data_IF_122774988078
#
_entry.id   IF_122774988078
#
_cell.length_a   1.000
_cell.length_b   1.000
_cell.length_c   1.000
_cell.angle_alpha   90.00
_cell.angle_beta   90.00
_cell.angle_gamma   90.00
#
_symmetry.space_group_name_H-M   'P 1'
#
loop_
_entity.id
_entity.type
_entity.pdbx_description
1 polymer ?
#
# COMPACT_ATOMS: atom_id res chain seq x y z
N UNK A 1 -30.24 -11.00 -2.07
CA UNK A 1 -28.29 -10.26 -1.63
C UNK A 1 -27.68 -10.63 -0.76
N UNK A 2 -27.78 -12.20 -0.09
CA UNK A 2 -27.30 -12.64 1.35
C UNK A 2 -26.00 -13.68 0.98
N UNK A 3 -25.63 -13.76 0.53
CA UNK A 3 -23.98 -14.55 -0.07
C UNK A 3 -22.46 -14.27 0.32
N UNK A 4 -22.87 -12.87 1.04
CA UNK A 4 -21.38 -12.68 1.12
C UNK A 4 -20.56 -12.76 2.21
N UNK A 5 -21.28 -13.04 2.87
CA UNK A 5 -20.93 -12.84 4.62
C UNK A 5 -20.45 -14.52 5.23
N UNK A 6 -20.30 -15.58 4.94
CA UNK A 6 -19.86 -16.82 5.19
C UNK A 6 -18.54 -17.23 4.56
N UNK A 7 -17.81 -16.53 4.01
CA UNK A 7 -16.35 -16.61 3.30
C UNK A 7 -15.56 -16.09 3.62
N UNK A 8 -15.37 -14.57 3.95
CA UNK A 8 -14.44 -13.40 4.07
C UNK A 8 -13.50 -13.76 5.52
N UNK A 9 -12.70 -13.35 5.36
CA UNK A 9 -11.65 -13.88 7.32
C UNK A 9 -10.97 -12.66 7.25
N UNK A 10 -11.07 -11.90 7.95
CA UNK A 10 -10.12 -10.73 7.87
C UNK A 10 -10.25 -10.82 9.90
N UNK A 11 -9.24 -10.92 10.06
CA UNK A 11 -8.95 -10.93 11.88
C UNK A 11 -7.89 -9.89 12.09
N UNK A 12 -8.13 -9.19 13.43
CA UNK A 12 -7.45 -8.01 14.18
C UNK A 12 -6.48 -8.75 14.89
N UNK A 13 -5.17 -8.82 15.13
CA UNK A 13 -4.45 -8.47 16.11
C UNK A 13 -3.67 -7.51 16.60
N UNK A 14 -3.63 -7.54 17.74
CA UNK A 14 -2.51 -5.91 18.47
C UNK A 14 -1.98 -6.49 19.35
N UNK A 15 -1.35 -7.73 19.28
CA UNK A 15 -0.43 -8.39 20.32
C UNK A 15 1.46 -7.67 19.89
N UNK A 16 1.34 -7.14 18.61
CA UNK A 16 2.64 -6.60 18.04
C UNK A 16 2.25 -4.99 18.70
N UNK A 17 1.18 -4.19 19.02
CA UNK A 17 1.31 -3.09 19.34
C UNK A 17 1.08 -2.93 20.93
N UNK A 18 0.88 -3.75 21.66
CA UNK A 18 0.96 -4.11 22.43
C UNK A 18 2.01 -4.00 23.17
N UNK A 19 3.22 -4.78 22.68
CA UNK A 19 4.10 -5.39 22.79
C UNK A 19 5.17 -3.86 22.43
N UNK A 20 4.73 -3.49 21.28
CA UNK A 20 5.24 -2.39 21.15
C UNK A 20 5.30 -1.47 22.56
N UNK A 21 3.92 -0.69 22.75
CA UNK A 21 3.70 -0.01 24.14
C UNK A 21 4.72 -0.32 25.30
N UNK A 22 4.51 -1.75 25.55
CA UNK A 22 5.53 -2.70 27.03
C UNK A 22 6.64 -2.04 26.59
N UNK A 23 7.48 -2.11 25.72
CA UNK A 23 8.63 -1.57 25.20
C UNK A 23 9.27 0.07 25.27
N UNK A 24 8.20 0.46 24.79
CA UNK A 24 8.17 1.65 25.00
C UNK A 24 8.38 2.59 26.93
N UNK A 25 7.02 1.91 27.20
CA UNK A 25 6.86 1.84 29.11
C UNK A 25 8.38 1.64 29.90
N UNK A 26 8.74 0.68 29.17
CA UNK A 26 10.08 -0.40 29.75
C UNK A 26 11.51 -0.67 28.37
N UNK A 27 11.87 -0.11 28.28
CA UNK A 27 13.03 -0.25 27.10
C UNK A 27 13.94 -1.56 27.75
N UNK A 28 13.96 -2.13 28.20
CA UNK A 28 14.49 -3.52 28.71
C UNK A 28 14.33 -4.62 27.53
N UNK A 29 15.78 -5.77 27.83
CA UNK A 29 16.07 -6.38 26.61
C UNK A 29 14.53 -7.86 26.12
N UNK A 30 14.17 -7.78 28.08
CA UNK A 30 12.80 -8.60 27.97
C UNK A 30 11.94 -8.13 27.36
N UNK A 31 11.52 -7.23 27.23
CA UNK A 31 10.30 -6.44 26.47
C UNK A 31 10.84 -6.47 25.02
N UNK A 32 12.09 -6.07 25.06
CA UNK A 32 12.34 -6.16 23.46
C UNK A 32 12.58 -7.37 22.21
N UNK A 33 12.38 -8.95 23.57
CA UNK A 33 12.32 -10.11 22.73
C UNK A 33 10.69 -10.27 22.81
N UNK A 34 9.51 -9.98 23.78
CA UNK A 34 8.53 -10.05 23.41
C UNK A 34 8.22 -9.28 22.33
N UNK A 35 8.57 -8.51 22.33
CA UNK A 35 8.71 -7.34 20.55
C UNK A 35 8.93 -7.75 19.70
N UNK A 36 9.73 -8.20 19.40
CA UNK A 36 10.07 -8.85 18.06
C UNK A 36 9.55 -10.55 17.69
N UNK A 37 9.13 -11.21 19.06
CA UNK A 37 8.36 -12.18 18.67
C UNK A 37 7.31 -12.45 18.00
N UNK A 38 6.22 -11.00 18.30
CA UNK A 38 5.03 -10.55 18.24
C UNK A 38 4.88 -10.80 16.39
N UNK A 39 4.02 -11.89 15.71
CA UNK A 39 3.89 -11.66 14.53
C UNK A 39 3.85 -10.66 13.67
N UNK A 40 2.65 -9.43 14.02
CA UNK A 40 2.37 -8.15 13.60
C UNK A 40 4.49 -7.56 13.07
N UNK A 41 5.10 -7.75 14.27
CA UNK A 41 6.37 -6.91 14.05
C UNK A 41 7.60 -8.08 13.08
N UNK A 42 6.80 -9.47 13.20
CA UNK A 42 7.82 -10.10 12.21
C UNK A 42 7.38 -9.66 10.92
N UNK A 43 6.33 -9.34 10.56
CA UNK A 43 5.92 -9.16 9.46
C UNK A 43 6.34 -7.97 8.83
N UNK A 44 6.70 -6.78 9.41
CA UNK A 44 6.57 -5.55 9.53
C UNK A 44 8.57 -5.43 8.57
N UNK A 45 9.32 -5.98 9.77
CA UNK A 45 10.29 -6.85 9.26
C UNK A 45 11.00 -7.41 8.45
N UNK A 46 9.99 -8.49 7.82
CA UNK A 46 10.48 -9.15 6.53
C UNK A 46 10.09 -8.30 5.43
N UNK A 47 8.86 -7.45 5.59
CA UNK A 47 8.67 -5.72 4.49
C UNK A 47 10.04 -5.52 4.49
N UNK A 48 10.79 -4.89 5.56
CA UNK A 48 11.71 -4.25 5.30
C UNK A 48 13.24 -5.04 4.92
N UNK A 49 13.26 -6.39 5.16
CA UNK A 49 14.29 -7.40 4.41
C UNK A 49 13.91 -7.05 2.94
N UNK A 50 12.65 -7.27 2.62
CA UNK A 50 12.15 -7.79 0.90
C UNK A 50 12.34 -5.78 0.35
N UNK A 51 11.97 -4.40 0.94
CA UNK A 51 12.49 -3.39 0.41
C UNK A 51 13.57 -3.03 0.19
N UNK A 52 14.80 -3.41 1.12
CA UNK A 52 16.13 -3.03 1.34
C UNK A 52 17.64 -4.17 0.87
N UNK A 53 17.66 -3.37 -0.59
CA UNK A 53 19.22 -4.25 -1.36
C UNK A 53 19.92 -4.68 -0.21
N UNK A 54 20.56 -4.10 0.93
CA UNK A 54 21.64 -4.53 1.31
C UNK A 54 21.18 -4.34 3.58
N UNK A 55 20.26 -4.82 3.55
CA UNK A 55 19.93 -4.96 5.06
C UNK A 55 20.52 -5.68 5.90
N UNK A 56 21.78 -5.25 6.40
CA UNK A 56 22.03 -5.97 7.43
C UNK A 56 22.01 -6.52 8.68
N UNK A 57 20.48 -5.50 8.95
CA UNK A 57 20.51 -5.03 10.45
C UNK A 57 19.65 -5.98 11.18
N UNK A 58 19.74 -6.94 12.11
CA UNK A 58 18.80 -7.86 12.57
C UNK A 58 17.49 -7.20 13.08
N UNK A 59 16.32 -7.85 13.58
CA UNK A 59 15.28 -7.48 13.94
C UNK A 59 15.27 -6.90 14.88
N UNK A 60 16.21 -7.40 16.32
CA UNK A 60 16.41 -6.76 16.79
C UNK A 60 17.00 -4.96 17.14
N UNK A 61 17.79 -4.57 16.29
CA UNK A 61 18.64 -3.53 16.28
C UNK A 61 17.47 -2.81 15.26
N UNK A 62 16.83 -3.40 13.96
CA UNK A 62 15.33 -2.59 13.37
C UNK A 62 14.55 -2.27 14.46
N UNK A 63 14.23 -2.75 15.18
CA UNK A 63 12.93 -2.50 16.11
C UNK A 63 13.56 -1.58 17.36
N UNK A 64 14.75 -1.76 17.91
CA UNK A 64 15.48 -0.33 18.36
C UNK A 64 15.73 0.79 17.93
N UNK A 65 15.70 0.79 16.45
CA UNK A 65 16.19 2.24 15.77
C UNK A 65 14.59 2.95 15.33
N UNK A 66 13.70 1.91 15.05
CA UNK A 66 12.33 2.38 14.39
C UNK A 66 11.30 3.00 15.80
N UNK A 67 12.06 2.18 16.71
CA UNK A 67 11.47 3.16 18.19
C UNK A 67 12.30 3.86 18.81
N UNK A 68 13.55 4.16 18.39
CA UNK A 68 14.66 4.97 18.93
C UNK A 68 13.79 6.87 19.68
N UNK A 69 13.16 7.21 18.16
CA UNK A 69 12.34 8.28 18.71
C UNK A 69 11.08 8.79 19.05
N UNK A 70 10.73 7.35 19.17
CA UNK A 70 9.16 7.67 19.77
C UNK A 70 9.14 7.20 21.54
N UNK A 71 8.60 8.58 21.71
CA UNK A 71 8.48 8.60 23.42
C UNK A 71 7.16 8.15 24.07
N UNK A 72 6.72 6.90 24.95
CA UNK A 72 5.92 6.51 25.46
C UNK A 72 5.45 8.11 26.41
N UNK A 73 3.80 8.02 26.19
CA UNK A 73 3.30 8.89 27.27
C UNK A 73 1.83 8.45 27.28
N UNK A 74 1.09 8.68 28.64
CA UNK A 74 -0.31 8.55 28.01
C UNK A 74 -1.17 9.00 27.73
N UNK A 75 -0.79 9.86 26.64
CA UNK A 75 -1.65 10.87 25.87
C UNK A 75 -1.45 9.69 24.06
N UNK A 76 0.01 9.76 23.75
CA UNK A 76 0.15 8.74 22.87
C UNK A 76 -0.91 7.46 22.97
N UNK A 77 -0.89 6.72 24.27
CA UNK A 77 -1.36 5.61 23.99
C UNK A 77 -2.84 5.42 24.44
N UNK A 78 -3.25 6.21 24.29
CA UNK A 78 -4.78 7.06 24.65
C UNK A 78 -5.31 6.86 23.06
N UNK A 79 -4.11 7.78 22.51
CA UNK A 79 -4.81 8.18 20.44
C UNK A 79 -4.16 6.89 19.85
N UNK A 80 -3.23 6.06 20.28
CA UNK A 80 -3.19 4.79 19.69
C UNK A 80 -4.51 3.82 20.34
N UNK A 81 -4.96 3.71 20.79
CA UNK A 81 -6.31 3.12 22.03
C UNK A 81 -7.61 3.65 20.93
N UNK A 82 -7.54 4.76 21.13
CA UNK A 82 -9.13 5.47 20.25
C UNK A 82 -9.24 5.22 19.04
N UNK A 83 -7.65 5.13 18.07
CA UNK A 83 -7.58 4.77 16.95
C UNK A 83 -7.70 3.04 16.31
N UNK A 84 -7.23 2.48 17.24
CA UNK A 84 -7.71 0.63 17.64
C UNK A 84 -9.21 0.92 17.69
N UNK A 85 -10.07 1.28 18.38
CA UNK A 85 -11.04 1.72 19.01
C UNK A 85 -12.32 1.61 17.65
N UNK A 86 -11.63 2.57 17.14
CA UNK A 86 -12.40 3.11 15.45
C UNK A 86 -12.95 1.68 15.19
N UNK A 87 -11.40 1.20 14.46
CA UNK A 87 -11.21 0.25 13.14
C UNK A 87 -11.85 -0.96 13.94
N UNK A 88 -12.40 -1.00 15.19
CA UNK A 88 -13.00 -2.47 15.61
C UNK A 88 -14.18 -2.39 15.81
N UNK A 89 -14.34 -0.79 15.99
CA UNK A 89 -15.63 -0.38 15.69
C UNK A 89 -16.86 -0.34 14.49
N UNK A 90 -15.94 -0.10 13.66
CA UNK A 90 -16.53 -0.08 12.11
C UNK A 90 -17.19 -1.30 11.92
N UNK A 91 -18.44 -0.62 10.91
CA UNK A 91 -18.81 -2.35 10.27
C UNK A 91 -18.52 -2.42 8.92
N UNK A 92 -17.86 -3.84 9.54
CA UNK A 92 -16.79 -4.95 8.47
C UNK A 92 -17.25 -4.67 6.86
N UNK A 93 -18.70 -4.88 6.44
CA UNK A 93 -19.36 -4.96 5.13
C UNK A 93 -19.12 -3.14 4.65
N UNK A 94 -18.92 -2.16 5.44
CA UNK A 94 -19.03 -0.73 4.46
C UNK A 94 -17.46 -0.54 4.04
N UNK A 95 -16.40 -0.56 4.70
CA UNK A 95 -15.35 -0.97 4.15
C UNK A 95 -14.79 -2.13 3.13
N UNK A 96 -15.21 -3.25 3.31
CA UNK A 96 -14.86 -4.35 2.41
C UNK A 96 -15.61 -4.49 1.39
N UNK A 97 -17.11 -3.54 1.14
CA UNK A 97 -17.48 -3.39 -0.21
C UNK A 97 -16.41 -3.01 -1.01
N UNK A 98 -16.22 -1.90 -0.76
CA UNK A 98 -14.98 -1.07 -1.16
C UNK A 98 -14.06 -1.42 -1.62
N UNK A 99 -13.30 -2.39 -0.92
CA UNK A 99 -11.75 -3.43 -1.46
C UNK A 99 -12.75 -4.45 -2.59
N UNK A 100 -13.85 -5.49 -2.15
CA UNK A 100 -13.75 -6.60 -2.83
C UNK A 100 -14.77 -5.90 -4.42
N UNK A 101 -15.02 -4.73 -4.02
CA UNK A 101 -15.84 -3.83 -5.72
C UNK A 101 -14.48 -4.30 -6.69
N UNK A 102 -12.99 -4.12 -6.22
CA UNK A 102 -11.71 -4.31 -7.46
C UNK A 102 -11.51 -5.08 -7.75
N UNK A 103 -11.41 -6.67 -6.76
CA UNK A 103 -10.67 -7.53 -6.99
C UNK A 103 -11.89 -8.65 -7.77
N UNK A 104 -11.02 -9.62 -8.44
CA UNK A 104 -12.07 -10.28 -9.17
C UNK A 104 -13.05 -11.32 -8.16
N UNK A 105 -13.64 -11.86 -9.05
CA UNK A 105 -15.06 -12.06 -8.49
C UNK A 105 -15.39 -13.60 -7.94
N UNK A 106 -15.60 -13.83 -6.63
CA UNK A 106 -15.14 -14.81 -5.89
C UNK A 106 -13.90 -14.75 -4.89
N UNK A 107 -13.06 -13.81 -4.68
CA UNK A 107 -12.17 -13.53 -3.81
C UNK A 107 -12.50 -13.47 -2.72
N UNK A 108 -11.71 -14.34 -1.70
CA UNK A 108 -11.89 -14.61 -0.47
C UNK A 108 -10.55 -14.46 0.37
N UNK A 109 -10.55 -13.35 1.39
CA UNK A 109 -9.58 -13.41 1.70
C UNK A 109 -9.62 -14.02 3.61
N UNK A 110 -8.62 -14.36 3.93
CA UNK A 110 -8.14 -15.16 4.74
C UNK A 110 -6.75 -14.42 5.47
N UNK A 111 -6.77 -13.40 6.01
CA UNK A 111 -6.16 -11.90 6.22
C UNK A 111 -6.20 -11.48 7.35
N UNK A 112 -4.92 -11.40 8.53
CA UNK A 112 -4.84 -10.72 9.56
C UNK A 112 -4.11 -9.75 8.96
N UNK A 113 -5.13 -8.36 10.17
CA UNK A 113 -4.40 -7.17 9.98
C UNK A 113 -3.77 -6.67 11.25
N UNK A 114 -2.54 -7.08 11.42
CA UNK A 114 -1.49 -6.54 12.73
C UNK A 114 -1.75 -5.23 12.84
N UNK A 115 -1.79 -5.09 14.08
CA UNK A 115 -1.82 -3.57 14.57
C UNK A 115 -0.55 -3.48 14.94
N UNK A 116 0.58 -2.47 14.66
CA UNK A 116 1.79 -1.79 14.68
C UNK A 116 2.01 -0.61 15.31
N UNK A 117 3.69 -0.37 15.83
CA UNK A 117 3.91 0.76 15.90
C UNK A 117 5.00 0.94 15.35
N UNK A 118 5.61 2.17 14.79
CA UNK A 118 6.62 2.27 14.13
C UNK A 118 7.64 2.80 12.83
N UNK A 119 6.36 1.64 12.37
CA UNK A 119 7.17 1.01 11.22
C UNK A 119 5.79 1.61 10.03
N UNK A 120 6.19 1.21 8.49
CA UNK A 120 5.20 1.89 7.82
C UNK A 120 3.87 0.99 7.35
N UNK A 121 2.65 1.11 7.06
CA UNK A 121 1.53 0.96 6.97
C UNK A 121 2.24 -0.38 5.46
N UNK A 122 2.14 -1.87 5.81
CA UNK A 122 2.85 -2.50 4.68
C UNK A 122 2.05 -3.88 4.26
N UNK A 123 2.26 -4.19 3.36
CA UNK A 123 1.61 -5.99 2.89
C UNK A 123 3.29 -6.94 3.07
N UNK A 124 2.70 -7.96 3.22
CA UNK A 124 3.87 -8.96 2.91
C UNK A 124 3.06 -10.58 3.51
N UNK A 125 3.01 -10.84 2.05
CA UNK A 125 2.53 -12.33 2.16
C UNK A 125 0.98 -11.93 1.82
N UNK A 126 0.08 -13.04 2.56
CA UNK A 126 -2.01 -12.54 3.13
C UNK A 126 -2.10 -11.65 3.94
N UNK A 127 -0.67 -10.95 4.69
CA UNK A 127 -1.49 -10.23 5.64
C UNK A 127 -0.97 -9.08 5.56
N UNK A 128 -1.33 -8.19 6.51
CA UNK A 128 -1.45 -6.79 6.47
C UNK A 128 -0.83 -6.01 7.91
N UNK A 129 -0.08 -5.37 8.17
CA UNK A 129 0.34 -4.54 9.09
C UNK A 129 -0.15 -2.99 8.72
N UNK A 130 -0.61 -2.20 10.13
CA UNK A 130 -1.26 -0.92 10.36
C UNK A 130 -0.71 -0.40 11.31
N UNK A 131 0.57 0.85 11.22
CA UNK A 131 1.02 1.87 11.50
C UNK A 131 -0.05 2.23 12.69
N UNK A 132 -0.68 2.00 13.90
CA UNK A 132 -0.84 2.73 14.91
C UNK A 132 -0.88 4.54 15.05
N UNK A 133 0.56 5.11 14.83
CA UNK A 133 0.92 5.86 15.32
C UNK A 133 1.30 6.63 13.96
N UNK A 134 0.87 6.42 12.83
CA UNK A 134 1.05 7.26 11.53
C UNK A 134 0.06 8.22 12.16
N UNK A 135 0.55 9.61 11.65
CA UNK A 135 0.17 11.32 12.02
C UNK A 135 -0.72 11.21 11.94
N UNK A 136 -1.36 11.10 10.35
CA UNK A 136 -2.85 11.08 9.40
C UNK A 136 -4.10 10.46 10.52
N UNK A 137 -3.81 9.37 11.21
CA UNK A 137 -4.53 9.10 11.98
C UNK A 137 -5.17 9.20 13.10
N UNK A 138 -4.32 10.44 13.71
CA UNK A 138 -4.30 11.07 15.39
C UNK A 138 -5.21 12.52 14.95
N UNK A 139 -4.74 13.21 13.74
CA UNK A 139 -5.68 14.48 13.16
C UNK A 139 -7.11 13.58 12.60
N UNK A 140 -7.34 12.31 11.60
CA UNK A 140 -8.49 12.23 11.62
C UNK A 140 -8.46 10.80 11.36
N UNK A 141 -9.07 10.12 13.09
CA UNK A 141 -9.48 8.65 12.91
C UNK A 141 -9.87 7.70 11.90
N UNK A 142 -10.66 8.28 10.54
CA UNK A 142 -11.22 7.79 9.55
C UNK A 142 -10.30 7.29 8.47
N UNK A 143 -8.74 7.83 9.08
CA UNK A 143 -7.45 7.48 8.04
C UNK A 143 -7.00 6.04 8.17
N UNK A 144 -7.23 6.01 9.27
CA UNK A 144 -7.21 4.67 9.29
C UNK A 144 -7.85 3.22 8.75
N UNK A 145 -9.06 3.55 8.45
CA UNK A 145 -9.98 2.69 7.79
C UNK A 145 -9.65 2.49 5.96
N UNK A 146 -9.42 4.02 5.81
CA UNK A 146 -8.95 4.75 4.54
C UNK A 146 -7.62 3.86 4.21
N UNK A 147 -6.68 3.09 4.99
CA UNK A 147 -5.48 3.02 4.55
C UNK A 147 -5.42 1.29 4.88
N UNK A 148 -6.45 0.89 5.66
CA UNK A 148 -6.98 -0.44 5.84
C UNK A 148 -7.82 -1.20 4.39
N UNK A 149 -8.03 -0.07 4.04
CA UNK A 149 -8.64 -0.33 2.66
C UNK A 149 -7.56 -0.85 1.25
N UNK A 150 -6.64 0.58 1.53
CA UNK A 150 -5.59 0.81 0.85
C UNK A 150 -4.56 -0.91 0.63
N UNK A 151 -4.02 -1.36 2.18
CA UNK A 151 -3.53 -2.28 2.14
C UNK A 151 -4.00 -3.85 2.46
N UNK A 152 -5.12 -3.43 2.23
CA UNK A 152 -5.93 -5.12 1.90
C UNK A 152 -6.26 -5.06 0.60
N UNK A 153 -6.30 -4.10 -0.44
CA UNK A 153 -6.59 -3.93 -1.83
C UNK A 153 -5.03 -4.79 -2.44
N UNK A 154 -3.30 -4.52 -1.30
CA UNK A 154 -2.26 -5.25 -2.30
C UNK A 154 -2.76 -6.76 -1.71
N UNK A 155 -3.48 -6.78 -0.83
CA UNK A 155 -3.54 -8.36 -0.27
C UNK A 155 -4.05 -9.27 -1.26
N UNK A 156 -5.17 -8.56 -1.77
CA UNK A 156 -6.59 -8.99 -3.22
C UNK A 156 -5.23 -8.94 -4.10
N UNK A 157 -4.23 -8.11 -4.42
CA UNK A 157 -3.65 -8.17 -6.05
C UNK A 157 -2.69 -9.20 -5.52
N UNK A 158 -1.92 -8.87 -4.50
CA UNK A 158 -0.77 -9.88 -4.38
C UNK A 158 -1.00 -11.74 -4.20
N UNK A 159 -2.05 -11.51 -4.28
CA UNK A 159 -2.70 -13.35 -4.11
C UNK A 159 -2.53 -13.72 -5.51
N UNK A 160 -2.43 -12.60 -6.51
CA UNK A 160 -2.67 -13.56 -7.60
C UNK A 160 -1.05 -13.20 -8.60
N UNK A 161 -0.14 -12.01 -8.11
CA UNK A 161 0.45 -11.85 -8.27
C UNK A 161 1.99 -11.63 -7.30
N UNK A 162 2.92 -12.45 -6.81
CA UNK A 162 3.42 -12.35 -5.51
C UNK A 162 4.65 -10.92 -5.85
N UNK A 163 4.80 -10.24 -4.94
CA UNK A 163 5.78 -9.21 -4.69
C UNK A 163 6.65 -9.53 -5.29
N UNK A 164 7.42 -8.94 -6.39
CA UNK A 164 9.01 -9.01 -7.05
C UNK A 164 10.38 -9.02 -6.12
N UNK A 165 11.28 -9.98 -6.57
CA UNK A 165 11.92 -9.77 -5.59
C UNK A 165 13.30 -8.75 -5.94
N UNK A 166 13.02 -7.70 -5.18
CA UNK A 166 14.25 -7.09 -5.27
C UNK A 166 15.29 -6.71 -5.31
N UNK A 167 16.14 -7.69 -5.12
CA UNK A 167 17.60 -7.85 -4.78
C UNK A 167 17.98 -8.56 -6.18
N UNK A 168 16.93 -9.30 -7.17
CA UNK A 168 17.73 -9.92 -8.30
C UNK A 168 17.31 -9.25 -9.58
N UNK A 169 16.78 -7.74 -9.56
CA UNK A 169 17.11 -7.12 -11.04
C UNK A 169 18.12 -6.94 -11.13
N UNK A 170 18.41 -7.03 -12.87
CA UNK A 170 19.88 -6.54 -13.40
C UNK A 170 19.63 -6.02 -14.57
N UNK A 171 18.72 -5.89 -15.32
CA UNK A 171 18.15 -4.79 -16.35
C UNK A 171 17.03 -3.96 -16.33
N UNK A 172 17.63 -3.12 -17.00
CA UNK A 172 16.26 -2.13 -17.52
C UNK A 172 14.82 -2.68 -17.60
N UNK A 173 15.02 -3.59 -18.24
CA UNK A 173 13.43 -4.53 -18.68
C UNK A 173 13.14 -4.72 -17.20
N UNK A 174 13.66 -5.48 -16.61
CA UNK A 174 13.52 -6.12 -15.47
C UNK A 174 12.65 -4.82 -14.39
N UNK A 175 13.48 -3.77 -14.41
CA UNK A 175 13.39 -2.59 -13.47
C UNK A 175 11.84 -1.66 -13.77
N UNK A 176 11.95 -1.85 -14.89
CA UNK A 176 10.63 -1.38 -15.64
C UNK A 176 9.05 -2.53 -15.28
N UNK A 177 9.54 -3.66 -15.52
CA UNK A 177 8.58 -4.63 -15.07
C UNK A 177 8.22 -4.48 -13.51
N UNK A 178 9.00 -4.45 -12.77
CA UNK A 178 8.83 -3.61 -11.20
C UNK A 178 7.83 -2.53 -10.79
N UNK A 179 8.56 -1.50 -11.39
CA UNK A 179 7.63 0.07 -11.43
C UNK A 179 6.16 -0.49 -12.21
N UNK A 180 6.10 -1.15 -13.04
CA UNK A 180 4.90 -1.10 -13.72
C UNK A 180 4.12 -2.26 -12.73
N UNK A 181 4.43 -3.07 -12.16
CA UNK A 181 3.72 -3.92 -11.16
C UNK A 181 3.49 -3.05 -9.90
N UNK A 182 4.32 -2.22 -9.46
CA UNK A 182 3.91 -1.04 -8.36
C UNK A 182 2.91 -0.06 -8.53
N UNK A 183 2.67 0.34 -9.71
CA UNK A 183 2.05 1.31 -10.26
C UNK A 183 0.77 0.43 -10.61
N UNK A 184 0.68 -0.63 -11.07
CA UNK A 184 -0.96 -1.12 -10.66
C UNK A 184 -1.47 -1.31 -9.58
N UNK A 185 -0.27 -2.05 -8.51
CA UNK A 185 -0.36 -2.30 -7.15
C UNK A 185 -0.83 -0.95 -6.28
N UNK A 186 -0.13 0.13 -6.33
CA UNK A 186 -0.44 1.27 -5.79
C UNK A 186 -2.02 1.91 -6.69
N UNK A 187 -2.04 1.67 -7.68
CA UNK A 187 -3.25 2.85 -8.23
C UNK A 187 -4.19 1.70 -7.74
N UNK A 188 -4.35 0.27 -7.36
CA UNK A 188 -5.25 -0.47 -6.99
C UNK A 188 -5.92 -0.17 -5.79
N UNK A 189 -4.44 -0.13 -4.72
CA UNK A 189 -4.68 0.83 -3.48
C UNK A 189 -5.73 2.19 -3.05
N UNK A 190 -5.03 2.72 -3.78
CA UNK A 190 -5.49 3.98 -4.27
C UNK A 190 -7.08 3.97 -4.26
N UNK A 191 -7.45 3.79 -5.82
CA UNK A 191 -8.90 3.43 -6.00
C UNK A 191 -9.56 2.73 -5.17
N UNK A 192 -9.16 1.63 -4.41
CA UNK A 192 -10.20 1.10 -3.88
C UNK A 192 -10.58 1.92 -2.53
N UNK A 193 -9.96 2.75 -1.67
CA UNK A 193 -10.53 4.07 -0.82
C UNK A 193 -11.25 5.42 -1.59
N UNK A 194 -10.84 5.47 -2.75
CA UNK A 194 -11.00 6.47 -3.28
C UNK A 194 -12.22 6.77 -2.76
N UNK A 195 -13.19 6.28 -3.33
CA UNK A 195 -15.06 6.38 -3.39
C UNK A 195 -15.25 7.00 -1.50
N UNK A 196 -14.79 5.75 -1.35
CA UNK A 196 -15.55 6.20 0.32
C UNK A 196 -14.56 7.44 0.87
N UNK A 197 -13.29 7.82 0.44
CA UNK A 197 -12.88 8.79 0.58
C UNK A 197 -13.61 10.01 0.57
N UNK A 198 -13.93 10.38 -0.72
CA UNK A 198 -14.55 11.63 -1.33
C UNK A 198 -15.94 11.89 -0.75
N UNK A 199 -17.09 10.53 -0.30
CA UNK A 199 -18.31 10.50 -0.06
C UNK A 199 -18.22 10.97 1.50
N UNK A 200 -17.22 10.85 2.37
CA UNK A 200 -16.97 10.71 3.54
C UNK A 200 -16.32 12.85 3.67
N UNK A 201 -15.92 12.99 2.43
CA UNK A 201 -14.41 14.32 2.89
C UNK A 201 -13.28 13.71 3.15
N UNK A 202 -12.74 12.27 3.38
CA UNK A 202 -11.32 11.81 3.58
C UNK A 202 -10.60 12.47 2.97
N UNK A 203 -10.23 13.51 2.58
CA UNK A 203 -9.20 14.58 1.64
C UNK A 203 -7.88 14.81 2.60
N UNK A 204 -7.73 14.05 3.86
CA UNK A 204 -6.56 14.76 4.47
C UNK A 204 -4.97 14.29 3.86
N UNK A 205 -5.32 13.13 3.17
CA UNK A 205 -4.05 12.57 2.63
C UNK A 205 -3.67 13.78 1.36
N UNK A 206 -2.48 13.21 1.05
CA UNK A 206 -1.85 13.51 -0.01
C UNK A 206 -2.09 13.73 -1.58
N UNK A 207 -2.86 12.31 -1.72
CA UNK A 207 -2.66 11.78 -3.15
C UNK A 207 -4.01 12.33 -3.67
N UNK A 208 -4.87 12.29 -2.30
CA UNK A 208 -6.83 12.37 -2.69
C UNK A 208 -6.95 13.57 -2.69
N UNK A 209 -6.59 14.85 -2.42
CA UNK A 209 -5.74 16.03 -2.70
C UNK A 209 -5.59 16.29 -4.35
N UNK A 210 -4.79 15.35 -4.66
CA UNK A 210 -4.24 15.65 -6.07
C UNK A 210 -4.66 15.08 -6.75
N UNK A 211 -5.76 13.60 -6.48
CA UNK A 211 -6.52 13.54 -7.63
C UNK A 211 -7.94 13.92 -7.11
N UNK A 212 -8.02 15.17 -6.83
CA UNK A 212 -9.55 16.21 -7.10
C UNK A 212 -8.90 17.43 -7.94
N UNK A 213 -7.46 17.32 -8.18
CA UNK A 213 -7.10 18.38 -8.85
C UNK A 213 -6.42 18.38 -9.87
N UNK A 214 -7.36 18.06 -11.22
CA UNK A 214 -7.15 17.51 -12.46
C UNK A 214 -5.95 17.84 -13.23
N UNK A 215 -5.92 19.61 -13.07
CA UNK A 215 -4.58 20.20 -13.29
C UNK A 215 -2.76 19.38 -12.75
N UNK A 216 -2.75 19.30 -11.23
CA UNK A 216 -1.81 18.71 -10.95
C UNK A 216 -1.96 17.13 -11.03
N UNK A 217 -3.01 16.62 -11.31
CA UNK A 217 -3.02 14.97 -11.45
C UNK A 217 -2.83 14.94 -13.28
N UNK A 218 -3.08 15.60 -14.51
CA UNK A 218 -2.36 15.66 -15.07
C UNK A 218 -0.67 15.87 -15.04
N UNK A 219 -0.17 16.87 -14.76
CA UNK A 219 1.39 17.22 -14.53
C UNK A 219 1.92 15.88 -13.45
N UNK A 220 1.51 15.37 -13.06
CA UNK A 220 2.04 14.13 -12.29
C UNK A 220 2.09 12.61 -13.24
N UNK A 221 0.95 12.38 -13.66
CA UNK A 221 0.98 11.31 -15.09
C UNK A 221 1.86 11.75 -16.32
N UNK A 222 1.70 13.28 -16.44
CA UNK A 222 2.83 13.49 -17.43
C UNK A 222 4.47 13.38 -16.88
N UNK A 223 4.97 13.56 -15.35
CA UNK A 223 5.79 13.20 -15.21
C UNK A 223 6.47 11.59 -14.85
N UNK A 224 5.12 11.17 -14.08
CA UNK A 224 5.07 9.73 -14.46
C UNK A 224 5.49 9.04 -15.74
N UNK A 225 4.98 9.24 -16.72
CA UNK A 225 5.28 9.04 -18.15
C UNK A 225 6.70 9.23 -18.91
N UNK A 226 7.11 10.45 -18.53
CA UNK A 226 8.42 10.86 -18.56
C UNK A 226 9.64 10.03 -18.24
N UNK A 227 9.46 9.72 -16.96
CA UNK A 227 10.68 9.15 -15.96
C UNK A 227 10.68 7.37 -17.21
N UNK A 228 9.35 6.40 -17.25
CA UNK A 228 9.06 5.47 -17.81
C UNK A 228 9.53 5.88 -19.49
N UNK A 229 9.15 6.38 -19.87
CA UNK A 229 10.01 6.67 -21.28
C UNK A 229 11.96 6.81 -21.30
N UNK A 230 12.35 7.55 -20.49
CA UNK A 230 13.47 7.48 -20.03
C UNK A 230 14.36 5.82 -19.42
N UNK A 231 13.35 5.61 -18.93
CA UNK A 231 14.03 4.33 -18.24
C UNK A 231 13.38 3.60 -20.17
N UNK A 232 12.39 3.23 -20.73
CA UNK A 232 12.55 2.26 -21.73
C UNK A 232 13.21 2.25 -23.03
N UNK A 233 14.05 3.40 -22.78
CA UNK A 233 15.19 3.85 -24.17
C UNK A 233 16.20 2.45 -24.63
N UNK A 234 16.79 1.83 -23.56
CA UNK A 234 17.57 0.45 -23.76
C UNK A 234 17.11 -0.33 -22.64
N UNK A 235 15.82 -1.32 -22.53
CA UNK A 235 15.57 -2.52 -21.82
C UNK A 235 16.64 -3.57 -21.73
N UNK A 236 17.96 -3.46 -22.55
CA UNK A 236 18.53 -4.72 -22.31
C UNK A 236 20.10 -3.76 -21.19
N UNK A 237 19.81 -2.84 -21.58
CA UNK A 237 20.92 -2.30 -20.93
C UNK A 237 21.33 -3.06 -18.81
N UNK A 238 22.22 -3.07 -18.39
CA UNK A 238 22.57 -4.13 -17.47
C UNK A 238 22.58 -2.59 -16.18
N UNK A 239 22.07 -2.81 -15.56
CA UNK A 239 21.72 -1.92 -14.13
C UNK A 239 23.02 -1.28 -13.68
N UNK A 240 22.74 0.34 -13.55
CA UNK A 240 23.42 0.91 -12.30
C UNK A 240 23.02 1.15 -11.07
N UNK A 241 23.75 1.72 -10.25
CA UNK A 241 22.99 1.69 -8.85
C UNK A 241 22.37 3.07 -8.51
N UNK A 242 22.39 4.18 -9.52
CA UNK A 242 21.60 5.47 -10.12
C UNK A 242 20.24 5.00 -10.88
N UNK A 243 20.20 3.85 -11.32
CA UNK A 243 19.03 3.61 -12.16
C UNK A 243 18.00 3.18 -11.00
N UNK A 244 18.20 2.74 -9.60
CA UNK A 244 17.52 2.34 -9.07
C UNK A 244 16.95 4.11 -8.19
N UNK A 245 17.45 5.00 -8.16
CA UNK A 245 17.04 6.03 -8.05
C UNK A 245 15.44 6.41 -8.51
N UNK A 246 15.07 5.40 -9.23
CA UNK A 246 13.83 6.19 -9.92
C UNK A 246 12.60 5.56 -8.73
N UNK A 247 13.00 4.45 -7.97
CA UNK A 247 11.72 4.00 -6.72
C UNK A 247 12.07 5.55 -5.92
N UNK A 248 12.84 6.08 -5.84
CA UNK A 248 12.43 7.42 -5.00
C UNK A 248 11.71 8.35 -5.61
N UNK A 249 12.08 8.96 -7.03
CA UNK A 249 11.42 9.43 -7.88
C UNK A 249 10.19 8.74 -7.88
N UNK A 250 9.17 7.78 -7.79
CA UNK A 250 8.01 7.72 -7.42
C UNK A 250 7.53 7.33 -6.66
N UNK A 251 8.42 7.11 -5.48
CA UNK A 251 7.66 7.14 -3.80
C UNK A 251 7.88 8.34 -3.59
N UNK A 252 8.83 9.31 -3.68
CA UNK A 252 8.83 10.31 -3.03
C UNK A 252 7.59 11.40 -2.80
N UNK A 253 7.60 11.31 -0.91
CA UNK A 253 6.44 11.78 -0.07
C UNK A 253 5.62 12.64 -0.50
N UNK A 254 5.81 13.74 -1.45
CA UNK A 254 5.23 14.61 -1.89
C UNK A 254 4.82 14.64 -3.73
N UNK A 255 5.40 13.92 -4.69
CA UNK A 255 4.91 13.44 -5.47
C UNK A 255 4.00 12.47 -5.68
N UNK A 256 4.49 11.22 -5.00
CA UNK A 256 3.87 9.80 -5.11
C UNK A 256 3.56 9.62 -6.32
N UNK A 257 4.35 9.35 -7.26
CA UNK A 257 4.05 9.60 -8.43
C UNK A 257 3.23 8.00 -9.01
N UNK A 258 3.58 6.71 -8.51
CA UNK A 258 2.75 5.67 -9.48
C UNK A 258 1.83 5.86 -8.69
N UNK A 259 1.26 6.38 -7.31
CA UNK A 259 -0.09 6.37 -6.83
C UNK A 259 -0.76 7.11 -7.66
N UNK A 260 -0.69 7.83 -8.07
CA UNK A 260 -1.33 9.27 -8.85
C UNK A 260 -1.44 8.77 -10.38
N UNK A 261 -0.73 8.40 -10.96
CA UNK A 261 -0.79 7.69 -11.92
C UNK A 261 -1.31 6.20 -12.08
N UNK A 262 -1.09 5.39 -11.29
CA UNK A 262 -1.84 3.94 -11.28
C UNK A 262 -3.28 4.58 -10.75
N UNK A 263 -3.87 4.94 -9.84
CA UNK A 263 -5.07 5.45 -9.77
C UNK A 263 -5.82 6.20 -11.15
N UNK A 264 -5.13 6.93 -11.65
CA UNK A 264 -5.80 7.60 -12.97
C UNK A 264 -5.91 6.72 -13.46
N UNK A 265 -4.91 5.74 -14.36
CA UNK A 265 -4.59 4.90 -15.06
C UNK A 265 -6.04 3.95 -14.83
N UNK A 266 -6.16 2.96 -13.65
CA UNK A 266 -7.56 2.97 -13.58
C UNK A 266 -9.22 3.10 -13.46
N UNK A 267 -9.19 4.55 -12.80
CA UNK A 267 -10.19 5.64 -13.39
C UNK A 267 -10.55 5.56 -14.08
N UNK A 268 -9.88 5.80 -15.61
CA UNK A 268 -9.47 5.40 -17.20
C UNK A 268 -10.48 4.44 -17.93
N UNK A 269 -9.59 3.49 -17.51
CA UNK A 269 -9.76 1.74 -17.73
C UNK A 269 -11.56 1.87 -17.03
N UNK A 270 -11.84 2.32 -16.10
CA UNK A 270 -13.32 1.39 -15.00
C UNK A 270 -14.15 2.87 -15.54
N UNK A 271 -13.85 3.83 -16.18
CA UNK A 271 -14.87 4.86 -17.29
C UNK A 271 -14.91 4.42 -18.53
N UNK A 272 -13.59 3.89 -19.03
CA UNK A 272 -13.89 3.93 -21.13
C UNK A 272 -14.78 1.75 -20.88
N UNK A 273 -14.44 1.10 -19.47
CA UNK A 273 -14.49 -0.19 -20.04
C UNK A 273 -15.36 -0.76 -19.01
N UNK A 274 -15.62 -0.10 -18.04
CA UNK A 274 -16.12 -1.11 -16.96
C UNK A 274 -15.30 -1.11 -16.00
N UNK A 275 -15.97 -1.23 -14.66
CA UNK A 275 -15.66 -2.09 -13.53
C UNK A 275 -15.44 -3.74 -13.83
N UNK A 276 -15.56 -4.49 -14.45
CA UNK A 276 -14.95 -5.50 -14.80
C UNK A 276 -13.84 -6.13 -15.48
N UNK A 277 -13.60 -4.68 -16.32
CA UNK A 277 -12.35 -4.78 -16.64
C UNK A 277 -11.13 -4.72 -15.65
N UNK A 278 -11.35 -3.98 -15.08
CA UNK A 278 -10.40 -3.68 -13.86
C UNK A 278 -10.05 -4.66 -13.03
N UNK A 279 -11.05 -5.85 -12.75
CA UNK A 279 -11.25 -6.67 -12.12
C UNK A 279 -10.58 -7.76 -12.60
N UNK A 280 -11.01 -7.84 -13.63
CA UNK A 280 -9.89 -9.09 -14.72
C UNK A 280 -8.57 -8.51 -14.65
N UNK A 281 -8.44 -7.44 -14.91
CA UNK A 281 -6.85 -6.59 -15.29
C UNK A 281 -6.23 -7.27 -13.59
N UNK A 282 -6.82 -7.18 -12.24
CA UNK A 282 -6.05 -7.31 -11.20
C UNK A 282 -5.61 -8.72 -11.17
N UNK A 283 -6.10 -9.84 -11.80
CA UNK A 283 -6.00 -11.36 -11.93
C UNK A 283 -4.34 -11.32 -13.56
N UNK A 284 -4.70 -10.39 -14.20
CA UNK A 284 -3.74 -10.80 -15.46
C UNK A 284 -2.79 -9.98 -15.22
N UNK A 285 -2.48 -9.35 -14.46
CA UNK A 285 -1.16 -8.54 -13.71
C UNK A 285 -0.92 -6.74 -14.71
N UNK A 286 0.31 -6.46 -14.44
CA UNK A 286 0.47 -4.90 -14.51
C UNK A 286 0.81 -4.79 -16.00
N UNK A 287 1.65 -5.48 -16.98
CA UNK A 287 1.44 -5.57 -18.04
C UNK A 287 0.11 -5.42 -18.63
N UNK A 288 -1.15 -6.67 -18.83
CA UNK A 288 -2.30 -6.26 -19.69
C UNK A 288 -2.65 -4.57 -19.08
N UNK A 289 -2.71 -4.64 -17.31
CA UNK A 289 -2.91 -2.94 -17.02
C UNK A 289 -2.53 -2.24 -17.76
N UNK A 290 -1.33 -1.91 -18.22
CA UNK A 290 -0.85 -0.70 -19.07
C UNK A 290 -0.98 -0.96 -20.32
N UNK A 291 -1.10 -2.39 -21.22
CA UNK A 291 -1.55 -2.21 -22.57
C UNK A 291 -3.26 -2.22 -22.43
N UNK A 292 -3.90 -2.38 -21.58
CA UNK A 292 -5.52 -1.63 -21.52
C UNK A 292 -5.36 0.22 -21.21
N UNK A 293 -4.54 0.56 -21.12
CA UNK A 293 -4.24 1.97 -20.72
C UNK A 293 -4.03 2.85 -21.99
N UNK A 294 -2.50 2.24 -22.86
CA UNK A 294 -2.00 2.52 -24.10
C UNK A 294 -3.41 3.05 -24.75
N UNK A 295 -4.31 1.84 -25.20
CA UNK A 295 -5.67 1.59 -26.13
C UNK A 295 -6.67 2.28 -25.76
N UNK A 296 -6.19 3.26 -24.98
CA UNK A 296 -7.30 4.37 -24.53
C UNK A 296 -6.67 5.78 -25.49
N UNK A 297 -5.17 5.87 -25.05
CA UNK A 297 -4.55 7.06 -25.49
C UNK A 297 -4.09 6.58 -27.05
N UNK A 298 -4.12 5.89 -28.01
CA UNK A 298 -4.35 5.27 -29.43
C UNK A 298 -5.43 5.49 -30.09
N UNK A 299 -6.30 5.59 -29.46
CA UNK A 299 -8.06 5.95 -29.61
C UNK A 299 -8.36 7.53 -29.67
N UNK A 300 -7.81 8.17 -28.72
CA UNK A 300 -7.99 9.64 -28.52
C UNK A 300 -7.15 10.25 -29.82
N UNK A 301 -5.99 9.75 -29.80
CA UNK A 301 -5.00 10.34 -31.35
C UNK A 301 -5.47 9.45 -33.06
N UNK A 302 -6.70 8.81 -32.93
CA UNK A 302 -7.10 8.42 -34.22
C UNK A 302 -8.66 9.41 -34.65
N UNK A 303 -9.27 10.04 -33.32
CA UNK A 303 -10.68 10.61 -32.79
C UNK A 303 -10.47 12.29 -33.55
#
# INVERSE_FOLDING_TARGET
MDKMGSKQRISFDDSALEASLNYLRNRSDINLKRLISKPGNRLAYNHYLWSSSDSKMTIEEFWREKLSRTFWSRQLESDINAIQMHLKNQEEKEWLQEILRYLPEGHVFTTTAYLILGYDNVVFGEDVALNMGFGQFHLDKRESTYYLIHELAHVGYVRYHPLPELWNIRTVRELLDVVRFLTHLEGMGVISALKLRISQGGTLDGDYKTLLDDAETARRVDQYFKILDRLGSDLNKRLEECDFQVFEEMSRKKTRLWYIAGCHMAQEIEKRFGIEMLRKLVKQGSTEFFNKYYELEDRLREA
#
